data_IF_794479517992
#
_entry.id   IF_794479517992
#
_cell.length_a   1.000
_cell.length_b   1.000
_cell.length_c   1.000
_cell.angle_alpha   90.00
_cell.angle_beta   90.00
_cell.angle_gamma   90.00
#
_symmetry.space_group_name_H-M   'P 1'
#
loop_
_entity.id
_entity.type
_entity.pdbx_description
1 polymer ?
#
# COMPACT_ATOMS: atom_id res chain seq x y z
N UNK A 1 -6.51 -11.88 15.65
CA UNK A 1 -5.34 -10.40 16.09
C UNK A 1 -5.66 -9.70 14.74
N UNK A 2 -5.87 -8.66 15.19
CA UNK A 2 -6.13 -7.31 14.35
C UNK A 2 -5.09 -6.89 13.49
N UNK A 3 -4.62 -6.64 12.45
CA UNK A 3 -3.55 -5.90 12.12
C UNK A 3 -3.22 -4.57 12.78
N UNK A 4 -2.06 -4.28 12.74
CA UNK A 4 -1.24 -2.93 13.17
C UNK A 4 -2.06 -1.53 11.80
N UNK A 5 -2.38 -0.83 12.16
CA UNK A 5 -2.50 0.44 11.43
C UNK A 5 -1.81 0.56 10.37
N UNK A 6 -0.10 0.43 10.24
CA UNK A 6 1.30 -0.02 9.56
C UNK A 6 0.68 -0.99 8.70
N UNK A 7 0.55 -2.28 9.20
CA UNK A 7 0.80 -3.41 8.26
C UNK A 7 -0.34 -2.95 7.27
N UNK A 8 -1.75 -2.43 7.64
CA UNK A 8 -2.89 -2.24 7.13
C UNK A 8 -2.43 -1.52 6.27
N UNK A 9 -2.41 -0.05 5.86
CA UNK A 9 -1.52 0.66 4.87
C UNK A 9 -0.42 0.22 3.98
N UNK A 10 0.75 -0.78 4.45
CA UNK A 10 1.49 -1.52 3.45
C UNK A 10 0.81 -2.14 2.72
N UNK A 11 -0.52 -2.64 3.59
CA UNK A 11 -1.29 -4.11 2.57
C UNK A 11 -2.01 -3.24 1.40
N UNK A 12 -2.15 -2.02 1.59
CA UNK A 12 -2.88 -1.09 0.34
C UNK A 12 -1.88 -0.87 -0.77
N UNK A 13 -0.92 -0.34 0.26
CA UNK A 13 0.34 0.06 -0.87
C UNK A 13 0.84 -0.77 -2.18
N UNK A 14 0.92 -2.48 -1.13
CA UNK A 14 1.00 -3.44 -1.94
C UNK A 14 0.40 -4.12 -3.58
N UNK A 15 -1.33 -3.58 -2.31
CA UNK A 15 -2.40 -3.57 -3.93
C UNK A 15 -2.44 -2.56 -4.65
N UNK A 16 -1.70 -1.60 -4.70
CA UNK A 16 -1.75 -0.26 -4.95
C UNK A 16 -0.90 -0.81 -6.41
N UNK A 17 0.21 -1.40 -5.86
CA UNK A 17 1.20 -1.54 -6.78
C UNK A 17 1.01 -2.78 -7.89
N UNK A 18 -0.01 -3.58 -7.46
CA UNK A 18 -0.29 -4.42 -8.39
C UNK A 18 -1.24 -4.05 -9.86
N UNK A 19 -1.82 -2.60 -9.74
CA UNK A 19 -1.92 -2.12 -10.83
C UNK A 19 -0.87 -1.36 -11.66
N UNK A 20 0.17 -1.39 -11.12
CA UNK A 20 1.37 -1.39 -12.00
C UNK A 20 1.49 -1.98 -13.38
N UNK A 21 1.89 -1.00 -14.57
CA UNK A 21 2.29 -1.84 -15.98
C UNK A 21 3.24 -2.21 -15.98
N UNK A 22 4.29 -1.74 -15.46
CA UNK A 22 6.05 -2.32 -15.42
C UNK A 22 6.10 -3.65 -15.33
N UNK A 23 6.67 -4.06 -16.12
CA UNK A 23 7.30 -6.15 -16.29
C UNK A 23 8.58 -6.40 -15.68
N UNK A 24 9.44 -5.24 -14.81
CA UNK A 24 10.07 -5.50 -13.69
C UNK A 24 9.87 -4.83 -12.47
N UNK A 25 9.86 -3.93 -12.19
CA UNK A 25 9.12 -3.29 -10.75
C UNK A 25 7.70 -3.09 -10.76
N UNK A 26 6.94 -3.52 -9.82
CA UNK A 26 5.64 -3.27 -9.41
C UNK A 26 5.78 -2.31 -8.24
N UNK A 27 5.59 -1.06 -8.35
CA UNK A 27 5.93 -0.14 -7.17
C UNK A 27 4.26 0.19 -7.08
N UNK A 28 4.15 0.71 -5.88
CA UNK A 28 2.93 1.54 -5.41
C UNK A 28 3.41 2.30 -4.30
N UNK A 29 2.77 3.10 -4.02
CA UNK A 29 2.81 4.22 -2.63
C UNK A 29 1.29 4.68 -2.53
N UNK A 30 1.06 4.90 -0.64
CA UNK A 30 0.30 5.34 0.10
C UNK A 30 0.61 6.38 1.13
N UNK A 31 0.45 7.73 0.58
CA UNK A 31 0.38 9.09 1.60
C UNK A 31 -0.52 8.59 2.83
N UNK A 32 -0.28 8.93 4.27
CA UNK A 32 -0.96 8.71 5.25
C UNK A 32 -1.12 9.97 6.41
N UNK A 33 -2.25 10.43 6.60
CA UNK A 33 -2.18 11.55 7.06
C UNK A 33 -3.18 11.39 8.43
N UNK A 34 -3.17 11.19 9.84
CA UNK A 34 -4.04 11.20 10.76
C UNK A 34 -4.74 10.28 10.47
N UNK A 35 -3.97 8.62 10.61
CA UNK A 35 -4.55 7.35 10.20
C UNK A 35 -5.82 7.46 9.15
N UNK A 36 -6.11 8.36 8.03
CA UNK A 36 -6.25 8.17 6.63
C UNK A 36 -5.76 8.62 5.56
N UNK A 37 -6.31 7.63 4.58
CA UNK A 37 -5.40 7.64 3.40
C UNK A 37 -6.08 8.49 2.04
#
# INVERSE_FOLDING_TARGET
MRPSTDEYFMEIARVVAHRSTCLRNKVGAVIVKDKHI
#
